data_IF_537260267131
#
_entry.id   IF_537260267131
#
_cell.length_a   1.000
_cell.length_b   1.000
_cell.length_c   1.000
_cell.angle_alpha   90.00
_cell.angle_beta   90.00
_cell.angle_gamma   90.00
#
_symmetry.space_group_name_H-M   'P 1'
#
loop_
_entity.id
_entity.type
_entity.pdbx_description
1 polymer ?
#
# COMPACT_ATOMS: atom_id res chain seq x y z
N UNK A 1 -13.76 -13.38 -8.62
CA UNK A 1 -13.89 -12.22 -7.76
C UNK A 1 -13.40 -11.39 -8.76
N UNK A 2 -14.21 -10.02 -8.58
CA UNK A 2 -14.37 -8.90 -9.44
C UNK A 2 -13.57 -7.74 -8.66
N UNK A 3 -12.98 -6.83 -9.27
CA UNK A 3 -12.28 -5.68 -8.56
C UNK A 3 -12.71 -4.37 -8.93
N UNK A 4 -13.47 -3.67 -8.27
CA UNK A 4 -14.10 -2.48 -7.90
C UNK A 4 -12.99 -1.33 -7.85
N UNK A 5 -12.78 -0.33 -8.33
CA UNK A 5 -11.80 0.66 -7.84
C UNK A 5 -12.52 1.86 -7.79
N UNK A 6 -12.23 2.23 -6.72
CA UNK A 6 -13.36 3.73 -6.16
C UNK A 6 -12.26 4.67 -7.34
N UNK A 7 -13.09 5.96 -7.34
CA UNK A 7 -12.58 7.54 -7.59
C UNK A 7 -11.03 7.50 -8.10
N UNK A 8 -10.92 8.01 -6.83
CA UNK A 8 -9.27 8.30 -5.99
C UNK A 8 -8.12 7.48 -6.58
N UNK A 9 -8.56 6.13 -6.49
CA UNK A 9 -8.07 5.13 -7.24
C UNK A 9 -7.75 4.97 -8.67
N UNK A 10 -8.51 4.96 -9.29
CA UNK A 10 -8.89 5.63 -11.11
C UNK A 10 -7.89 6.96 -10.78
N UNK A 11 -8.28 7.63 -10.67
CA UNK A 11 -7.23 8.97 -10.61
C UNK A 11 -6.12 8.64 -10.85
N UNK A 12 -5.35 7.86 -9.35
CA UNK A 12 -4.36 7.84 -9.39
C UNK A 12 -3.72 6.72 -10.05
N UNK A 13 -4.14 5.89 -10.74
CA UNK A 13 -3.97 4.91 -12.32
C UNK A 13 -3.72 5.93 -13.43
N UNK A 14 -4.76 6.72 -13.73
CA UNK A 14 -4.24 7.99 -14.39
C UNK A 14 -2.95 8.59 -14.72
N UNK A 15 -2.49 8.75 -13.82
CA UNK A 15 -1.56 9.97 -13.11
C UNK A 15 -0.42 9.16 -12.98
N UNK A 16 0.29 7.74 -12.53
CA UNK A 16 0.90 6.89 -12.23
C UNK A 16 0.88 6.16 -13.65
N UNK A 17 1.94 6.16 -14.38
CA UNK A 17 2.50 5.20 -15.24
C UNK A 17 3.32 3.81 -14.89
N UNK A 18 3.29 3.78 -13.87
CA UNK A 18 4.22 2.33 -13.40
C UNK A 18 3.25 1.39 -13.01
N UNK A 19 2.57 1.62 -12.03
CA UNK A 19 1.42 0.59 -11.60
C UNK A 19 0.06 0.47 -12.44
N UNK A 20 -0.45 -0.28 -12.58
CA UNK A 20 -1.69 -0.65 -13.62
C UNK A 20 -2.80 -1.44 -13.01
N UNK A 21 -4.23 -1.23 -13.61
CA UNK A 21 -4.87 -2.13 -13.09
C UNK A 21 -4.98 -3.61 -13.35
N UNK A 22 -4.17 -4.41 -13.77
CA UNK A 22 -4.00 -5.68 -13.87
C UNK A 22 -2.67 -6.13 -13.01
N UNK A 23 -2.32 -5.33 -12.09
CA UNK A 23 -1.01 -5.33 -11.04
C UNK A 23 -1.97 -5.45 -10.01
N UNK A 24 -3.26 -4.47 -9.99
CA UNK A 24 -4.16 -4.48 -8.60
C UNK A 24 -4.49 -6.05 -8.81
N UNK A 25 -5.54 -6.19 -10.05
CA UNK A 25 -6.10 -7.50 -10.28
C UNK A 25 -5.15 -8.41 -9.52
N UNK A 26 -3.94 -8.53 -10.09
CA UNK A 26 -3.17 -9.86 -10.36
C UNK A 26 -2.78 -9.60 -8.44
N UNK A 27 -2.45 -8.83 -7.59
CA UNK A 27 -2.28 -8.59 -6.19
C UNK A 27 -3.63 -9.27 -5.67
N UNK A 28 -4.48 -8.72 -5.83
CA UNK A 28 -5.86 -8.79 -5.24
C UNK A 28 -6.33 -9.97 -5.23
N UNK A 29 -6.02 -11.38 -6.33
CA UNK A 29 -6.02 -12.82 -6.74
C UNK A 29 -4.98 -13.36 -5.52
N UNK A 30 -3.85 -13.15 -5.66
CA UNK A 30 -2.60 -13.67 -4.50
C UNK A 30 -2.85 -13.57 -3.25
N UNK A 31 -3.75 -12.43 -2.45
CA UNK A 31 -4.00 -12.05 -1.61
C UNK A 31 -5.32 -12.62 -0.80
N UNK A 32 -6.25 -12.79 -1.80
CA UNK A 32 -7.57 -13.46 -1.63
C UNK A 32 -7.68 -14.54 -2.38
N UNK A 33 -7.02 -15.31 -2.48
CA UNK A 33 -7.14 -16.37 -3.50
C UNK A 33 -7.78 -17.52 -2.29
N UNK A 34 -8.63 -17.62 -0.80
CA UNK A 34 -9.13 -18.24 -0.10
C UNK A 34 -10.93 -17.64 -0.19
N UNK A 35 -11.46 -18.80 0.37
CA UNK A 35 -12.84 -18.68 0.92
C UNK A 35 -13.18 -17.91 2.16
N UNK A 36 -13.30 -16.56 1.76
CA UNK A 36 -13.59 -15.72 2.47
C UNK A 36 -15.31 -15.93 3.40
N UNK A 37 -15.29 -16.14 4.60
CA UNK A 37 -15.99 -16.54 5.51
C UNK A 37 -16.63 -15.06 5.64
N UNK A 38 -16.62 -13.85 6.27
CA UNK A 38 -16.60 -12.23 6.57
C UNK A 38 -15.81 -11.36 5.72
N UNK A 39 -16.70 -10.37 5.68
CA UNK A 39 -15.70 -9.02 5.49
C UNK A 39 -14.76 -8.75 5.82
N UNK A 40 -13.47 -8.32 5.13
CA UNK A 40 -12.20 -8.42 5.45
C UNK A 40 -11.66 -7.09 4.92
N UNK A 41 -10.71 -6.34 5.48
CA UNK A 41 -10.20 -4.95 5.03
C UNK A 41 -8.53 -5.90 5.07
N UNK A 42 -7.93 -5.23 4.08
CA UNK A 42 -6.54 -6.07 3.81
C UNK A 42 -5.19 -4.96 3.39
N UNK A 43 -4.89 -4.79 3.81
CA UNK A 43 -3.22 -4.28 3.38
C UNK A 43 -2.34 -4.27 2.86
N UNK A 44 -1.81 -4.18 1.79
CA UNK A 44 -0.47 -5.02 1.42
C UNK A 44 0.22 -3.85 0.26
N UNK A 45 1.39 -4.57 0.15
CA UNK A 45 2.26 -3.92 -0.65
C UNK A 45 2.20 -4.61 -2.48
N UNK A 46 2.48 -3.40 -3.12
CA UNK A 46 3.29 -3.78 -4.74
C UNK A 46 4.24 -3.45 -5.07
N UNK A 47 5.62 -3.87 -5.05
CA UNK A 47 6.29 -3.84 -5.65
C UNK A 47 6.79 -4.21 -7.48
N UNK A 48 7.07 -2.46 -7.65
CA UNK A 48 7.46 -3.13 -9.38
C UNK A 48 7.97 -1.32 -9.98
N UNK A 49 9.04 -2.33 -10.91
CA UNK A 49 10.22 -0.72 -11.40
C UNK A 49 10.58 -0.03 -10.30
N UNK A 50 11.54 -0.86 -8.93
CA UNK A 50 11.95 -0.31 -7.85
C UNK A 50 10.98 0.69 -7.21
N UNK A 51 9.65 0.54 -7.30
CA UNK A 51 9.01 1.36 -6.68
C UNK A 51 8.09 0.41 -5.59
N UNK A 52 7.22 0.81 -4.78
CA UNK A 52 6.65 0.09 -3.84
C UNK A 52 5.30 0.72 -3.84
N UNK A 53 4.38 0.15 -3.69
CA UNK A 53 3.03 0.91 -3.57
C UNK A 53 2.31 0.28 -2.28
N UNK A 54 1.80 1.06 -1.27
CA UNK A 54 0.68 0.54 -0.52
C UNK A 54 -0.65 0.61 -1.10
N UNK A 55 -1.18 -0.83 -1.10
CA UNK A 55 -2.59 -0.84 -1.66
C UNK A 55 -3.73 -1.45 -0.80
N UNK A 56 -5.13 -0.78 -0.45
CA UNK A 56 -6.12 -1.50 0.62
C UNK A 56 -6.86 -1.91 -0.43
N UNK A 57 -7.28 -2.96 0.04
CA UNK A 57 -8.29 -4.29 -0.68
C UNK A 57 -9.83 -3.65 0.70
N UNK A 58 -10.79 -3.65 0.41
CA UNK A 58 -11.93 -4.04 1.42
C UNK A 58 -13.29 -4.96 0.41
N UNK A 59 -13.61 -5.91 1.20
CA UNK A 59 -14.53 -7.25 0.79
C UNK A 59 -15.85 -6.69 0.52
N UNK A 60 -16.40 -6.56 -0.49
CA UNK A 60 -18.27 -6.11 -0.17
C UNK A 60 -18.85 -7.26 1.06
N UNK A 61 -20.43 -7.02 1.16
CA UNK A 61 -21.02 -7.74 2.19
C UNK A 61 -20.97 -9.49 1.18
N UNK A 62 -21.37 -8.92 0.01
CA UNK A 62 -21.67 -10.23 -0.81
C UNK A 62 -20.43 -10.84 -1.24
N UNK A 63 -18.80 -10.88 -1.13
CA UNK A 63 -18.28 -11.27 -0.52
C UNK A 63 -17.21 -11.45 -1.83
N UNK A 64 -18.00 -11.55 -3.11
CA UNK A 64 -17.85 -11.65 -4.33
C UNK A 64 -17.27 -10.45 -5.18
N UNK A 65 -17.03 -9.77 -4.50
CA UNK A 65 -16.27 -7.99 -5.10
C UNK A 65 -15.42 -8.00 -4.07
N UNK A 66 -14.64 -7.05 -4.38
CA UNK A 66 -13.59 -6.82 -3.48
C UNK A 66 -13.45 -5.14 -3.99
N UNK A 67 -13.45 -4.23 -3.33
CA UNK A 67 -12.90 -2.83 -3.56
C UNK A 67 -11.32 -2.51 -3.13
N UNK A 68 -10.78 -1.92 -4.28
CA UNK A 68 -9.15 -1.45 -3.94
C UNK A 68 -9.46 0.08 -3.53
N UNK A 69 -9.39 0.27 -2.08
CA UNK A 69 -9.80 1.86 -1.13
C UNK A 69 -8.81 2.67 -1.72
N UNK A 70 -7.68 2.43 -1.55
CA UNK A 70 -6.44 3.20 -1.53
C UNK A 70 -5.05 2.50 -2.23
N UNK A 71 -4.52 3.44 -2.67
CA UNK A 71 -3.41 3.18 -3.65
C UNK A 71 -2.57 4.65 -3.12
N UNK A 72 -1.38 3.85 -2.98
CA UNK A 72 -0.13 5.31 -2.71
C UNK A 72 0.99 4.42 -2.90
N UNK A 73 2.09 5.52 -3.84
CA UNK A 73 3.42 5.32 -3.64
C UNK A 73 3.84 5.33 -2.47
N UNK A 74 4.86 4.52 -2.06
CA UNK A 74 5.47 4.56 -0.55
C UNK A 74 6.69 5.29 -1.17
N UNK A 75 6.94 6.50 -1.06
CA UNK A 75 8.14 7.01 -0.67
C UNK A 75 8.98 6.96 0.75
N UNK A 76 9.76 5.80 0.59
CA UNK A 76 10.90 5.31 1.27
C UNK A 76 12.02 7.00 1.06
N UNK A 77 12.11 8.03 1.44
CA UNK A 77 13.02 8.84 1.49
C UNK A 77 14.37 8.21 2.07
N UNK A 78 15.10 8.10 0.48
CA UNK A 78 16.35 7.66 0.74
C UNK A 78 17.57 8.23 1.99
N UNK A 79 16.96 9.32 2.39
CA UNK A 79 17.63 10.20 3.52
C UNK A 79 16.81 10.21 4.64
N UNK A 80 16.00 9.37 4.96
CA UNK A 80 15.22 9.25 6.35
C UNK A 80 16.17 8.33 7.27
N UNK A 81 16.40 8.94 8.27
CA UNK A 81 17.23 8.82 9.42
C UNK A 81 16.40 7.07 9.62
N UNK A 82 16.98 5.97 9.37
CA UNK A 82 16.64 5.01 9.77
C UNK A 82 16.54 5.14 11.61
N UNK A 83 15.61 4.35 12.18
CA UNK A 83 15.71 4.22 13.40
C UNK A 83 16.81 4.47 14.37
N UNK A 84 17.93 4.02 13.58
CA UNK A 84 18.89 3.59 14.58
C UNK A 84 19.70 4.92 14.59
N UNK A 85 19.77 5.79 13.37
CA UNK A 85 20.13 7.11 12.92
C UNK A 85 19.61 8.08 14.07
N UNK A 86 18.54 8.18 14.36
CA UNK A 86 17.34 9.11 14.92
C UNK A 86 17.52 8.76 16.48
N UNK A 87 17.70 7.69 16.46
CA UNK A 87 18.20 7.44 18.10
C UNK A 87 19.38 7.76 18.13
N UNK A 88 20.37 7.77 17.33
CA UNK A 88 21.87 8.21 17.72
C UNK A 88 21.97 10.54 17.51
N UNK A 89 20.77 10.66 16.94
CA UNK A 89 20.76 12.16 16.64
C UNK A 89 20.33 12.69 17.91
N UNK A 90 19.30 11.87 18.46
CA UNK A 90 18.73 12.08 19.47
C UNK A 90 19.61 12.10 21.16
N UNK A 91 20.86 10.91 20.87
CA UNK A 91 21.43 11.08 22.03
C UNK A 91 22.08 12.03 21.81
N UNK A 92 23.16 12.57 20.53
CA UNK A 92 23.96 14.14 20.21
C UNK A 92 23.41 14.60 21.22
N UNK A 93 22.33 15.45 20.71
CA UNK A 93 21.55 16.38 20.83
C UNK A 93 20.97 16.65 22.66
N UNK A 94 20.79 15.40 23.18
CA UNK A 94 20.87 15.69 24.51
C UNK A 94 21.91 15.47 25.40
N UNK A 95 23.38 15.28 25.02
CA UNK A 95 25.04 15.69 25.27
C UNK A 95 25.27 17.07 25.23
N UNK A 96 24.56 17.70 23.72
CA UNK A 96 25.18 19.07 23.40
C UNK A 96 24.81 19.68 24.66
N UNK A 97 23.27 19.61 24.68
CA UNK A 97 22.59 20.44 26.18
C UNK A 97 22.94 20.10 27.28
N UNK A 98 24.23 20.13 28.01
CA UNK A 98 24.59 20.10 29.03
C UNK A 98 26.10 20.24 29.19
#
# INVERSE_FOLDING_TARGET
>A
MRLILVPEVKEFLKTNKTLTKKDLKNKMYEELNFPLQKPLVLSTSIKKNEKEFSVLYETTDSLKSIKCIYVDEIKTDPNAPTLKEYHKQKQKEKALNK
#
